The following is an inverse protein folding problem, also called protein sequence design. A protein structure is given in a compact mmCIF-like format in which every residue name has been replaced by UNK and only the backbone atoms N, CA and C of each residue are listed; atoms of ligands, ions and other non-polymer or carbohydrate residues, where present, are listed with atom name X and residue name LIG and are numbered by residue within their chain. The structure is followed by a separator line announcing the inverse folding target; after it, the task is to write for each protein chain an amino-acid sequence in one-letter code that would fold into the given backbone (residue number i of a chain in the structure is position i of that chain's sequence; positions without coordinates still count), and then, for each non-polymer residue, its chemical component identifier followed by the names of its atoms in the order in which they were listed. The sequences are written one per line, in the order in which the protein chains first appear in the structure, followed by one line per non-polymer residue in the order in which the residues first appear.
data_IF_846558511671
#
_entry.id   IF_846558511671
#
_cell.length_a   1.000
_cell.length_b   1.000
_cell.length_c   1.000
_cell.angle_alpha   90.00
_cell.angle_beta   90.00
_cell.angle_gamma   90.00
#
_symmetry.space_group_name_H-M   'P 1'
#
loop_
_entity.id
_entity.type
_entity.pdbx_description
1 polymer ?
#
# COMPACT_ATOMS: atom_id res chain seq x y z
N UNK A 1 -10.14 -0.27 -49.53
CA UNK A 1 -8.16 -0.61 -48.93
C UNK A 1 -9.04 -0.13 -47.08
N UNK A 2 -9.02 -0.58 -46.41
CA UNK A 2 -9.19 -1.40 -45.15
C UNK A 2 -7.64 -0.75 -44.57
N UNK A 3 -7.64 -0.02 -44.11
CA UNK A 3 -6.97 0.94 -43.04
C UNK A 3 -6.91 -0.54 -42.01
N UNK A 4 -5.87 -1.31 -41.39
CA UNK A 4 -5.69 -1.94 -40.13
C UNK A 4 -5.16 -0.94 -39.65
N UNK A 5 -5.73 -0.30 -38.19
CA UNK A 5 -4.80 0.74 -37.05
C UNK A 5 -3.69 -0.15 -36.60
N UNK A 6 -2.47 0.79 -36.90
CA UNK A 6 -2.02 -0.25 -35.65
C UNK A 6 -2.09 -0.87 -34.34
N UNK A 7 -2.49 -2.33 -33.99
CA UNK A 7 -2.06 -2.68 -32.62
C UNK A 7 -0.97 -2.04 -31.62
N UNK A 8 -1.27 -0.62 -30.90
CA UNK A 8 0.08 -0.26 -29.95
C UNK A 8 0.04 -1.58 -28.71
N UNK A 9 0.88 -2.43 -29.49
CA UNK A 9 1.40 -3.53 -28.43
C UNK A 9 2.10 -2.67 -27.32
N UNK A 10 1.37 -2.53 -26.07
CA UNK A 10 1.51 -2.00 -24.85
C UNK A 10 3.03 -2.75 -24.37
N UNK A 11 3.54 -2.15 -23.55
CA UNK A 11 4.66 -2.51 -23.33
C UNK A 11 4.69 -3.49 -22.41
N UNK A 12 5.26 -4.67 -22.17
CA UNK A 12 5.28 -5.90 -21.48
C UNK A 12 4.95 -5.63 -20.13
N UNK A 13 4.21 -6.16 -18.80
CA UNK A 13 4.46 -5.39 -17.71
C UNK A 13 5.63 -6.44 -16.93
N UNK A 14 6.48 -5.35 -15.82
CA UNK A 14 7.73 -5.72 -15.28
C UNK A 14 7.76 -7.13 -14.55
N UNK A 15 6.42 -7.18 -13.83
CA UNK A 15 6.10 -8.08 -12.97
C UNK A 15 5.27 -8.46 -13.17
N UNK A 16 5.10 -9.67 -13.36
CA UNK A 16 4.05 -10.92 -13.05
C UNK A 16 3.15 -10.71 -12.01
N UNK A 17 3.09 -10.17 -10.71
CA UNK A 17 2.06 -10.10 -9.71
C UNK A 17 2.81 -8.78 -9.08
N UNK A 18 1.79 -8.24 -8.33
CA UNK A 18 1.77 -7.07 -7.69
C UNK A 18 3.17 -6.95 -7.18
N UNK A 19 2.92 -5.34 -6.72
CA UNK A 19 4.46 -4.69 -6.72
C UNK A 19 4.72 -4.72 -4.97
N UNK A 20 3.62 -5.43 -4.58
CA UNK A 20 3.57 -5.79 -3.01
C UNK A 20 4.42 -7.34 -3.04
N UNK A 21 4.96 -7.90 -4.29
CA UNK A 21 5.04 -9.06 -4.58
C UNK A 21 6.20 -9.27 -5.08
N UNK A 22 7.48 -8.99 -5.17
CA UNK A 22 8.79 -8.89 -5.72
C UNK A 22 9.83 -8.64 -5.03
N UNK A 23 11.13 -9.03 -5.91
CA UNK A 23 12.08 -9.17 -4.60
C UNK A 23 13.10 -7.88 -5.32
N UNK A 24 12.04 -6.52 -4.76
CA UNK A 24 12.59 -4.69 -4.62
C UNK A 24 12.30 -4.70 -3.42
N UNK A 25 13.14 -4.42 -2.35
CA UNK A 25 13.14 -3.27 -1.17
C UNK A 25 12.97 -1.91 -1.68
N UNK A 26 11.65 -1.38 -1.85
CA UNK A 26 11.23 -0.49 -2.12
C UNK A 26 11.64 0.82 -0.34
N UNK A 27 11.00 0.26 0.63
CA UNK A 27 11.21 0.17 1.76
C UNK A 27 11.72 -0.62 2.86
N UNK A 28 12.78 0.25 2.97
CA UNK A 28 13.72 -0.97 3.80
C UNK A 28 13.42 -0.49 5.33
N UNK A 29 13.33 -1.86 6.20
CA UNK A 29 12.84 -2.06 7.81
C UNK A 29 13.48 -0.75 8.41
N UNK A 30 14.72 -0.16 8.02
CA UNK A 30 15.92 1.01 8.69
C UNK A 30 15.40 2.30 8.19
N UNK A 31 14.67 2.38 6.81
CA UNK A 31 14.50 3.56 6.32
C UNK A 31 13.46 4.39 8.02
N UNK A 32 13.67 5.86 7.79
CA UNK A 32 12.93 7.08 8.35
C UNK A 32 11.78 6.63 8.36
N UNK A 33 10.96 6.63 10.27
CA UNK A 33 9.77 6.27 10.59
C UNK A 33 9.55 7.17 11.24
N UNK A 34 7.89 7.94 10.96
CA UNK A 34 7.69 8.60 12.17
C UNK A 34 7.73 8.38 13.52
N UNK A 35 8.22 9.13 14.48
CA UNK A 35 8.19 8.42 16.25
C UNK A 35 6.48 7.83 16.52
N UNK A 36 6.99 6.74 17.16
CA UNK A 36 5.42 6.37 17.66
C UNK A 36 5.32 5.22 19.16
N UNK A 37 4.19 5.48 19.46
CA UNK A 37 4.28 4.76 20.98
C UNK A 37 2.55 3.44 20.76
N UNK A 38 2.51 2.92 21.56
CA UNK A 38 1.09 1.69 21.22
C UNK A 38 1.35 1.29 22.84
N UNK A 39 -0.23 0.94 22.91
CA UNK A 39 -0.26 0.56 24.15
C UNK A 39 -2.01 -0.15 23.92
N UNK A 40 -1.95 -1.26 24.39
CA UNK A 40 -2.94 -2.02 24.35
C UNK A 40 -4.14 -1.12 25.42
N UNK A 41 -5.59 -1.18 25.02
CA UNK A 41 -6.85 -0.21 25.58
C UNK A 41 -7.39 -0.91 25.67
N UNK A 42 -8.28 -2.27 25.39
CA UNK A 42 -9.32 -3.39 25.88
C UNK A 42 -9.38 -4.41 24.69
N UNK A 43 -10.54 -5.34 25.33
CA UNK A 43 -11.04 -6.60 23.83
C UNK A 43 -12.24 -5.78 24.09
N UNK A 44 -13.47 -5.80 23.11
CA UNK A 44 -14.57 -5.74 22.46
C UNK A 44 -14.99 -6.52 21.77
N UNK A 45 -16.00 -6.62 21.23
CA UNK A 45 -16.76 -6.73 19.73
C UNK A 45 -16.74 -5.66 18.96
N UNK A 46 -15.96 -6.25 17.97
CA UNK A 46 -15.30 -5.60 17.24
C UNK A 46 -15.87 -5.88 15.35
N UNK A 47 -16.20 -4.88 14.68
CA UNK A 47 -16.61 -4.86 13.17
C UNK A 47 -14.92 -4.75 12.61
N UNK A 48 -14.57 -6.45 12.26
CA UNK A 48 -13.40 -6.77 11.66
C UNK A 48 -14.30 -7.88 10.39
N UNK A 49 -14.24 -7.40 9.45
CA UNK A 49 -14.67 -8.03 8.11
C UNK A 49 -13.47 -9.03 7.93
N UNK A 50 -14.04 -10.34 7.54
CA UNK A 50 -13.31 -11.45 7.06
C UNK A 50 -14.27 -12.09 5.73
N UNK A 51 -13.82 -11.56 4.41
CA UNK A 51 -14.17 -12.70 2.96
C UNK A 51 -14.24 -13.46 2.99
N UNK A 52 -13.07 -14.56 3.80
CA UNK A 52 -12.98 -15.84 3.34
C UNK A 52 -13.92 -16.62 4.22
N UNK A 53 -14.74 -15.67 5.81
CA UNK A 53 -15.61 -16.32 6.51
C UNK A 53 -17.09 -16.01 6.36
N UNK A 54 -17.07 -14.55 5.94
CA UNK A 54 -18.09 -13.87 5.48
C UNK A 54 -18.58 -13.62 6.59
N UNK A 55 -17.89 -13.14 7.86
CA UNK A 55 -17.70 -12.70 9.49
C UNK A 55 -17.88 -11.59 9.23
N UNK A 56 -18.26 -10.80 9.95
CA UNK A 56 -18.60 -9.05 9.74
C UNK A 56 -18.15 -8.71 11.20
N UNK A 57 -18.38 -9.56 12.55
CA UNK A 57 -17.62 -8.86 13.61
C UNK A 57 -16.88 -9.97 14.54
N UNK A 58 -15.80 -9.77 15.01
CA UNK A 58 -15.34 -10.56 15.84
C UNK A 58 -14.93 -10.32 17.44
N UNK A 59 -15.68 -11.56 18.00
CA UNK A 59 -15.88 -11.26 19.55
C UNK A 59 -14.51 -11.12 20.11
N UNK A 60 -14.23 -10.47 21.33
CA UNK A 60 -12.83 -10.27 22.20
C UNK A 60 -11.82 -9.60 21.46
N UNK A 61 -11.94 -8.89 20.52
CA UNK A 61 -10.39 -8.06 19.24
C UNK A 61 -9.77 -7.92 20.54
N UNK A 62 -8.43 -7.39 20.61
CA UNK A 62 -7.90 -7.19 21.14
C UNK A 62 -7.45 -5.96 20.52
N UNK A 63 -7.44 -4.73 21.06
CA UNK A 63 -7.31 -3.10 20.86
C UNK A 63 -5.67 -2.76 21.78
N UNK A 64 -5.30 -2.36 20.27
CA UNK A 64 -3.91 -1.12 20.17
C UNK A 64 -4.13 0.01 20.21
N UNK A 65 -4.31 0.92 20.88
CA UNK A 65 -4.04 2.56 20.69
C UNK A 65 -2.43 2.88 19.87
N UNK A 66 -2.57 3.28 19.16
CA UNK A 66 -1.13 3.67 18.08
C UNK A 66 -0.70 5.36 17.86
N UNK A 67 0.04 5.78 18.62
CA UNK A 67 0.11 6.95 18.64
C UNK A 67 1.37 7.78 17.92
N UNK A 68 0.93 8.46 16.54
CA UNK A 68 2.18 9.31 16.07
C UNK A 68 2.05 10.49 16.02
N UNK A 69 3.07 11.67 15.66
CA UNK A 69 2.81 12.81 15.35
C UNK A 69 1.48 12.81 14.50
N UNK A 70 0.77 14.02 15.13
CA UNK A 70 -0.58 14.51 14.23
C UNK A 70 -1.73 13.44 14.03
N UNK A 71 -1.52 12.00 14.29
CA UNK A 71 -2.33 11.13 14.36
C UNK A 71 -2.88 9.88 15.95
N UNK A 72 -3.77 9.50 15.89
CA UNK A 72 -3.99 8.61 16.31
C UNK A 72 -4.80 7.50 15.92
N UNK A 73 -4.25 5.94 15.52
CA UNK A 73 -5.22 4.93 15.19
C UNK A 73 -5.25 3.73 16.10
N UNK A 74 -6.08 3.02 15.33
CA UNK A 74 -6.34 1.61 16.36
C UNK A 74 -5.91 0.44 15.68
N UNK A 75 -5.57 -0.43 16.00
CA UNK A 75 -5.09 -1.65 15.30
C UNK A 75 -5.62 -2.84 16.30
N UNK A 76 -6.38 -3.45 15.93
CA UNK A 76 -7.42 -4.25 16.23
C UNK A 76 -6.89 -5.76 15.77
N UNK A 77 -6.83 -6.89 16.94
CA UNK A 77 -5.90 -7.82 16.34
C UNK A 77 -7.09 -8.70 16.33
N UNK A 78 -7.40 -9.91 16.11
CA UNK A 78 -8.28 -10.97 16.14
C UNK A 78 -7.48 -12.16 17.12
N UNK A 79 -8.43 -12.43 18.40
CA UNK A 79 -8.21 -13.21 19.36
C UNK A 79 -6.97 -14.36 19.10
N UNK A 80 -7.59 -15.06 18.15
CA UNK A 80 -6.22 -16.42 17.72
C UNK A 80 -5.21 -15.94 16.65
N UNK A 81 -5.16 -14.72 16.78
CA UNK A 81 -3.66 -14.53 16.50
C UNK A 81 -2.32 -15.09 17.79
N UNK A 82 -1.19 -15.68 16.50
CA UNK A 82 -0.30 -15.82 17.74
C UNK A 82 0.05 -15.36 18.49
N UNK A 83 0.92 -13.82 18.46
CA UNK A 83 1.12 -12.89 19.38
C UNK A 83 0.82 -12.34 18.84
N UNK A 84 -0.34 -11.41 19.20
CA UNK A 84 -1.30 -10.15 18.82
C UNK A 84 -0.51 -9.18 19.27
N UNK A 85 0.42 -8.81 20.19
CA UNK A 85 1.28 -7.74 20.19
C UNK A 85 2.09 -7.66 19.50
N UNK A 86 2.89 -8.92 19.27
CA UNK A 86 4.18 -8.72 18.11
C UNK A 86 3.06 -7.81 16.70
N UNK A 87 2.01 -8.31 16.54
CA UNK A 87 1.60 -8.68 15.12
C UNK A 87 1.38 -6.79 15.08
N UNK A 88 1.03 -6.23 16.00
CA UNK A 88 0.07 -4.97 16.32
C UNK A 88 1.69 -4.11 16.36
N UNK A 89 2.80 -4.10 16.66
CA UNK A 89 4.01 -3.78 16.60
C UNK A 89 4.73 -3.45 15.48
N UNK A 90 4.53 -4.67 14.42
CA UNK A 90 5.12 -4.91 13.13
C UNK A 90 3.88 -3.98 12.26
N UNK A 91 2.41 -3.85 12.25
CA UNK A 91 1.91 -3.35 12.30
C UNK A 91 2.12 -1.76 12.35
N UNK A 92 2.26 -1.74 13.44
CA UNK A 92 2.65 0.29 13.96
C UNK A 92 3.44 0.47 13.08
N UNK A 93 4.54 -0.02 13.19
CA UNK A 93 6.63 0.08 12.59
C UNK A 93 6.06 0.25 10.97
N UNK A 94 5.03 -0.34 10.15
CA UNK A 94 4.94 -0.68 8.72
C UNK A 94 4.45 0.68 8.33
N UNK A 95 3.31 1.29 9.33
CA UNK A 95 2.51 2.31 9.21
C UNK A 95 3.19 3.57 9.23
N UNK A 96 4.06 3.64 10.34
CA UNK A 96 5.51 4.54 10.78
C UNK A 96 5.87 5.52 9.55
N UNK A 97 6.20 4.20 8.41
CA UNK A 97 6.92 4.37 7.17
C UNK A 97 6.49 4.82 5.81
N UNK A 98 4.87 5.11 6.50
CA UNK A 98 4.11 5.83 5.11
C UNK A 98 4.46 7.28 5.54
N UNK A 99 4.27 7.84 3.97
CA UNK A 99 4.31 9.24 3.90
C UNK A 99 2.86 9.69 4.58
N UNK A 100 3.33 11.49 5.40
CA UNK A 100 2.70 11.80 6.48
C UNK A 100 0.84 12.12 5.91
N UNK A 101 0.53 12.24 4.68
CA UNK A 101 -0.70 12.28 4.00
C UNK A 101 -0.86 10.70 3.92
N UNK A 102 -0.15 9.86 3.28
CA UNK A 102 -0.82 8.58 3.65
C UNK A 102 -1.43 7.84 4.66
N UNK A 103 -0.39 8.58 5.63
CA UNK A 103 -0.16 7.66 7.05
C UNK A 103 -1.31 8.06 7.72
N UNK A 104 -1.99 9.80 7.75
CA UNK A 104 -2.95 9.99 8.18
C UNK A 104 -4.31 10.23 7.84
N UNK A 105 -4.67 9.61 6.55
CA UNK A 105 -5.55 8.64 5.78
C UNK A 105 -6.11 7.88 6.64
N UNK A 106 -5.04 6.92 6.97
CA UNK A 106 -5.72 5.35 8.20
C UNK A 106 -6.29 5.57 9.30
N UNK A 107 -7.21 5.22 9.68
CA UNK A 107 -8.38 5.44 10.88
C UNK A 107 -7.73 4.07 11.61
N UNK A 108 -7.81 3.06 11.69
CA UNK A 108 -7.51 1.32 11.74
C UNK A 108 -6.57 0.69 11.17
N UNK A 109 -6.51 -0.54 11.77
CA UNK A 109 -5.78 -1.78 11.33
C UNK A 109 -6.40 -2.82 11.55
N UNK A 110 -6.74 -3.81 10.78
CA UNK A 110 -7.47 -4.78 11.43
C UNK A 110 -6.19 -6.03 10.41
N UNK A 111 -6.47 -6.77 12.07
CA UNK A 111 -5.10 -8.40 12.10
C UNK A 111 -5.91 -9.52 12.16
N UNK A 112 -6.27 -10.20 11.16
CA UNK A 112 -7.37 -11.11 11.24
C UNK A 112 -6.29 -12.45 11.46
N UNK A 113 -6.66 -13.45 11.58
CA UNK A 113 -6.17 -14.93 12.01
C UNK A 113 -5.50 -15.45 10.75
N UNK A 114 -4.81 -16.67 10.78
CA UNK A 114 -5.16 -17.52 9.61
C UNK A 114 -3.96 -16.65 8.49
N UNK A 115 -4.39 -17.49 7.20
CA UNK A 115 -3.54 -16.56 5.73
C UNK A 115 -4.53 -16.16 4.97
N UNK A 116 -4.18 -14.57 3.90
CA UNK A 116 -5.25 -14.34 3.39
C UNK A 116 -4.73 -13.23 2.55
N UNK A 117 -5.16 -12.77 0.82
CA UNK A 117 -4.42 -10.96 0.83
C UNK A 117 -5.18 -9.88 1.44
N UNK A 118 -4.07 -9.25 1.46
CA UNK A 118 -4.43 -8.00 2.11
C UNK A 118 -5.46 -7.35 1.28
N UNK A 119 -6.16 -6.00 1.83
CA UNK A 119 -7.63 -5.51 1.32
C UNK A 119 -7.55 -3.88 1.65
N UNK A 120 -8.54 -3.28 1.85
CA UNK A 120 -8.29 -1.84 1.69
C UNK A 120 -10.27 -2.09 1.69
N UNK A 121 -10.79 -0.41 2.59
CA UNK A 121 -11.84 -0.21 2.22
C UNK A 121 -11.47 1.57 2.41
N UNK A 122 -11.66 2.33 1.38
CA UNK A 122 -11.86 3.52 1.39
C UNK A 122 -12.44 4.39 2.42
N UNK A 123 -14.25 4.39 2.53
CA UNK A 123 -14.72 5.02 3.07
C UNK A 123 -14.46 5.11 4.51
N UNK A 124 -14.39 3.66 5.14
CA UNK A 124 -14.18 3.39 6.41
C UNK A 124 -12.55 3.97 6.88
N UNK A 125 -11.59 4.29 5.70
CA UNK A 125 -10.53 4.22 6.06
C UNK A 125 -9.60 3.53 6.54
N UNK A 126 -9.86 2.01 6.59
CA UNK A 126 -8.78 0.75 6.95
C UNK A 126 -8.36 -0.05 5.92
N UNK A 127 -7.28 -0.87 6.22
CA UNK A 127 -6.82 -2.29 5.79
C UNK A 127 -6.60 -3.27 7.01
N UNK A 128 -7.03 -4.51 6.13
CA UNK A 128 -6.99 -5.58 6.96
C UNK A 128 -5.79 -6.66 6.58
N UNK A 129 -4.94 -7.32 7.37
CA UNK A 129 -3.95 -7.73 7.30
C UNK A 129 -3.99 -9.20 7.60
N UNK A 130 -3.13 -10.67 7.72
CA UNK A 130 -4.05 -11.08 8.27
C UNK A 130 -2.39 -12.21 8.93
N UNK A 131 -2.61 -12.67 10.10
CA UNK A 131 -1.49 -12.99 10.61
C UNK A 131 -0.15 -13.91 9.70
N UNK A 132 -0.49 -15.12 9.20
CA UNK A 132 -0.19 -15.77 8.16
C UNK A 132 0.96 -14.93 7.15
N UNK A 133 -0.04 -13.91 6.30
CA UNK A 133 0.31 -13.27 5.36
C UNK A 133 1.45 -12.15 5.91
N UNK A 134 1.39 -12.02 7.47
CA UNK A 134 2.38 -11.21 7.46
C UNK A 134 3.81 -12.12 8.13
N UNK A 135 3.79 -12.82 8.38
CA UNK A 135 4.71 -13.67 8.68
C UNK A 135 5.49 -14.30 6.94
N UNK A 136 4.47 -14.44 6.32
CA UNK A 136 5.11 -14.35 5.00
C UNK A 136 6.07 -13.02 4.39
N UNK A 137 5.09 -12.02 4.63
CA UNK A 137 5.79 -10.90 3.96
C UNK A 137 6.84 -10.29 4.69
N UNK A 138 7.23 -11.13 6.06
CA UNK A 138 8.64 -10.01 6.84
C UNK A 138 9.30 -11.34 6.48
N UNK A 139 9.52 -12.30 6.04
CA UNK A 139 10.32 -13.53 5.51
C UNK A 139 10.72 -12.93 3.94
N UNK A 140 9.94 -12.33 3.15
CA UNK A 140 9.94 -12.11 1.75
C UNK A 140 10.33 -10.56 2.04
N UNK A 141 10.15 -9.73 2.94
CA UNK A 141 10.70 -8.28 3.06
C UNK A 141 9.79 -7.29 2.59
N UNK A 142 8.30 -7.70 2.19
CA UNK A 142 7.29 -7.15 1.20
C UNK A 142 6.21 -6.83 2.83
N UNK A 143 6.53 -6.33 4.09
CA UNK A 143 5.38 -5.96 4.81
C UNK A 143 4.81 -4.37 4.66
N UNK A 144 6.41 -3.65 4.63
CA UNK A 144 5.86 -2.55 4.13
C UNK A 144 5.74 -1.93 3.00
N UNK A 145 5.98 -2.63 1.45
CA UNK A 145 5.27 -2.46 0.36
C UNK A 145 3.64 -2.72 0.22
N UNK A 146 3.38 -3.88 0.94
CA UNK A 146 1.93 -4.48 1.24
C UNK A 146 1.40 -3.10 2.19
N UNK A 147 1.76 -2.69 2.94
CA UNK A 147 0.86 -1.92 3.59
C UNK A 147 0.61 -0.44 2.96
N UNK A 148 2.06 -0.24 2.19
CA UNK A 148 1.96 1.41 1.37
C UNK A 148 0.77 1.16 -0.10
N UNK A 149 0.66 -0.02 -0.62
CA UNK A 149 0.26 -0.61 -1.57
C UNK A 149 -1.36 -0.63 -0.96
N UNK A 150 -1.64 -1.03 -0.03
CA UNK A 150 -3.68 -1.31 0.93
C UNK A 150 -3.77 0.35 1.29
N UNK A 151 -2.56 1.15 1.47
CA UNK A 151 -2.67 2.91 2.25
C UNK A 151 -3.01 3.09 0.86
N UNK A 152 -2.32 3.45 -0.05
CA UNK A 152 -2.76 3.68 -1.20
C UNK A 152 -4.41 3.70 -1.85
N UNK A 153 -5.12 2.80 -1.50
CA UNK A 153 -6.34 2.69 -1.97
C UNK A 153 -6.84 3.22 -1.22
N UNK A 154 -6.64 3.74 0.08
CA UNK A 154 -6.83 4.70 0.79
C UNK A 154 -7.11 5.77 0.56
N UNK A 155 -5.65 6.42 0.74
CA UNK A 155 -4.92 7.78 0.41
C UNK A 155 -5.60 8.71 -0.97
N UNK A 156 -4.91 7.57 -1.94
CA UNK A 156 -4.70 8.12 -3.41
C UNK A 156 -5.94 7.96 -4.36
N UNK A 157 -6.41 6.56 -4.43
CA UNK A 157 -7.57 5.78 -5.09
C UNK A 157 -8.61 7.20 -5.12
N UNK A 158 -8.98 7.67 -4.13
CA UNK A 158 -10.33 8.97 -3.80
C UNK A 158 -9.97 9.95 -4.20
N UNK A 159 -8.76 10.63 -4.46
CA UNK A 159 -8.25 11.49 -5.19
C UNK A 159 -7.82 11.78 -6.51
N UNK A 160 -7.27 10.15 -7.34
CA UNK A 160 -7.00 10.23 -8.13
C UNK A 160 -7.67 9.31 -9.12
N UNK A 161 -8.25 8.07 -8.43
CA UNK A 161 -8.85 7.11 -9.96
C UNK A 161 -10.23 7.68 -10.92
N UNK A 162 -10.90 8.69 -10.37
CA UNK A 162 -11.94 9.64 -11.31
C UNK A 162 -10.98 11.02 -12.08
N UNK A 163 -10.16 11.69 -11.47
CA UNK A 163 -9.17 12.28 -12.55
C UNK A 163 -9.25 11.76 -13.78
N UNK A 164 -9.98 12.73 -14.57
CA UNK A 164 -9.19 12.78 -16.24
C UNK A 164 -7.87 13.09 -16.40
N UNK A 165 -6.95 13.28 -15.90
CA UNK A 165 -5.91 13.51 -15.88
C UNK A 165 -5.37 12.27 -15.82
N UNK A 166 -5.28 11.27 -14.92
CA UNK A 166 -5.04 10.22 -14.16
C UNK A 166 -5.29 9.11 -15.83
N UNK A 167 -6.68 9.00 -16.04
CA UNK A 167 -7.19 8.17 -17.51
C UNK A 167 -6.07 8.65 -18.49
N UNK A 168 -6.13 9.69 -18.65
CA UNK A 168 -5.46 10.62 -20.15
C UNK A 168 -3.96 9.97 -19.84
N UNK A 169 -3.03 9.82 -18.88
CA UNK A 169 -1.99 9.54 -18.94
C UNK A 169 -1.49 7.91 -18.63
N UNK A 170 -2.79 7.28 -18.23
CA UNK A 170 -2.87 5.73 -18.47
C UNK A 170 -2.82 5.22 -19.64
N UNK A 171 -4.18 6.11 -20.43
CA UNK A 171 -3.84 5.37 -21.89
C UNK A 171 -3.03 6.05 -22.94
N UNK A 172 -1.92 7.42 -22.58
CA UNK A 172 -1.24 7.38 -23.04
C UNK A 172 0.30 6.65 -23.11
N UNK A 173 0.55 5.87 -21.22
CA UNK A 173 1.57 5.22 -21.05
C UNK A 173 1.31 3.75 -22.21
N UNK A 174 -0.18 3.79 -22.28
CA UNK A 174 -0.31 2.26 -22.86
C UNK A 174 0.29 1.22 -22.21
N UNK A 175 1.13 1.03 -21.26
CA UNK A 175 1.34 -0.38 -20.34
C UNK A 175 1.26 -0.46 -18.94
N UNK A 176 1.16 -0.92 -18.77
CA UNK A 176 1.12 -1.41 -16.89
C UNK A 176 2.51 -1.94 -16.24
N UNK A 177 3.04 -1.46 -14.68
CA UNK A 177 4.17 -1.76 -14.72
C UNK A 177 4.26 -3.88 -13.82
N UNK A 178 2.93 -3.84 -13.59
CA UNK A 178 2.83 -5.02 -13.33
C UNK A 178 1.07 -5.29 -14.08
N UNK A 179 1.20 -7.23 -14.18
CA UNK A 179 0.37 -7.77 -14.89
C UNK A 179 -0.90 -7.58 -14.00
N UNK A 180 -0.81 -7.56 -12.59
CA UNK A 180 -1.68 -7.36 -11.72
C UNK A 180 -2.41 -6.01 -12.03
N UNK A 181 -2.08 -4.46 -11.97
CA UNK A 181 -2.35 -3.86 -12.73
C UNK A 181 -2.74 -3.53 -13.81
N UNK A 182 -2.39 -4.36 -14.96
CA UNK A 182 -3.33 -4.36 -16.36
C UNK A 182 -4.18 -4.82 -16.36
N UNK A 183 -4.43 -6.07 -15.17
CA UNK A 183 -6.12 -7.06 -15.14
C UNK A 183 -6.96 -6.00 -14.36
N UNK A 184 -6.51 -5.16 -13.53
CA UNK A 184 -7.38 -4.26 -12.83
C UNK A 184 -6.84 -2.89 -13.10
N UNK A 185 -6.97 -2.17 -14.26
CA UNK A 185 -6.15 -0.98 -14.64
C UNK A 185 -6.76 0.41 -13.74
N UNK A 186 -8.31 0.29 -13.34
CA UNK A 186 -9.02 1.00 -12.93
C UNK A 186 -9.06 1.05 -11.21
N UNK A 187 -8.51 -0.10 -11.17
CA UNK A 187 -8.00 -0.21 -9.28
C UNK A 187 -7.08 -0.36 -8.82
N UNK A 188 -5.97 -1.05 -9.44
CA UNK A 188 -4.96 -1.38 -8.71
C UNK A 188 -3.51 -0.59 -9.33
N UNK A 189 -3.96 0.34 -10.43
CA UNK A 189 -2.98 0.79 -10.90
C UNK A 189 -2.10 2.04 -10.08
N UNK A 190 -3.16 2.49 -9.10
CA UNK A 190 -2.55 3.66 -8.52
C UNK A 190 -1.32 3.20 -7.95
N UNK A 191 -2.22 1.99 -6.67
CA UNK A 191 -1.45 1.70 -5.48
C UNK A 191 -0.17 0.80 -6.11
N UNK A 192 0.08 0.06 -7.66
CA UNK A 192 0.99 -0.24 -8.24
C UNK A 192 2.42 0.69 -8.34
N UNK A 193 2.07 1.92 -9.01
CA UNK A 193 2.59 2.55 -9.74
C UNK A 193 3.33 3.84 -8.40
N UNK A 194 2.57 4.34 -7.25
CA UNK A 194 3.10 5.03 -6.64
C UNK A 194 3.83 4.61 -5.45
N UNK A 195 4.70 3.25 -5.78
CA UNK A 195 5.16 2.73 -4.39
C UNK A 195 6.73 3.37 -5.78
N UNK A 196 6.69 2.84 -6.76
CA UNK A 196 8.17 3.27 -7.73
C UNK A 196 8.08 5.24 -7.67
N UNK A 197 6.79 5.77 -7.91
CA UNK A 197 6.97 7.63 -7.84
C UNK A 197 7.46 7.62 -6.49
N UNK A 198 7.14 7.13 -5.68
CA UNK A 198 7.54 7.44 -3.99
C UNK A 198 9.06 7.44 -4.00
N UNK A 199 9.27 5.93 -4.73
CA UNK A 199 10.89 5.37 -4.37
C UNK A 199 12.11 5.91 -4.81
N UNK A 200 11.14 6.49 -6.54
CA UNK A 200 12.70 7.48 -6.98
C UNK A 200 12.63 8.77 -7.14
N UNK A 201 11.97 9.30 -6.36
CA UNK A 201 11.73 10.71 -6.02
C UNK A 201 12.17 10.57 -4.52
N UNK A 202 12.14 10.05 -3.46
CA UNK A 202 12.96 10.52 -1.95
C UNK A 202 13.75 9.21 -1.82
N UNK A 203 14.18 7.98 -2.33
CA UNK A 203 15.19 7.25 -2.52
C UNK A 203 15.81 7.01 -3.52
N UNK A 204 16.65 8.19 -4.47
CA UNK A 204 17.10 7.94 -5.84
C UNK A 204 18.71 6.77 -5.27
N UNK A 205 18.22 6.11 -6.29
CA UNK A 205 19.47 4.96 -6.32
C UNK A 205 18.67 3.64 -5.97
N UNK A 206 17.57 3.69 -5.44
CA UNK A 206 17.01 2.16 -4.49
C UNK A 206 16.78 1.01 -5.51
N UNK A 207 16.19 1.70 -6.53
CA UNK A 207 16.60 1.10 -7.52
C UNK A 207 17.43 0.50 -8.46
N UNK A 208 17.31 -0.74 -9.21
CA UNK A 208 18.39 -0.67 -10.30
C UNK A 208 18.41 0.16 -11.73
N UNK A 209 19.04 0.58 -12.48
CA UNK A 209 19.04 1.31 -13.01
C UNK A 209 18.32 0.99 -14.35
N UNK A 210 18.16 -0.33 -14.50
CA UNK A 210 17.40 -0.65 -15.71
C UNK A 210 15.95 -0.87 -15.25
N UNK A 211 15.97 -0.84 -14.18
CA UNK A 211 14.53 -1.27 -13.28
C UNK A 211 13.99 0.38 -13.55
N UNK A 212 14.71 1.29 -13.30
CA UNK A 212 14.33 2.82 -13.64
C UNK A 212 13.57 3.14 -14.46
N UNK A 213 15.19 2.40 -15.52
CA UNK A 213 14.06 3.32 -17.03
C UNK A 213 13.56 2.47 -18.14
N UNK A 214 13.54 0.84 -17.14
CA UNK A 214 11.74 -0.11 -17.59
C UNK A 214 10.39 1.09 -17.69
N UNK A 215 10.42 1.58 -16.15
CA UNK A 215 9.99 2.05 -15.31
C UNK A 215 9.35 3.37 -16.14
N UNK A 216 10.21 4.41 -16.35
CA UNK A 216 10.23 5.26 -17.52
C UNK A 216 9.68 5.22 -18.53
N UNK A 217 9.90 3.89 -19.24
CA UNK A 217 9.72 3.75 -20.43
C UNK A 217 8.01 3.06 -20.50
N UNK A 218 7.68 2.44 -19.50
CA UNK A 218 6.76 2.09 -19.42
C UNK A 218 5.18 3.03 -18.87
N UNK A 219 5.56 3.90 -17.79
CA UNK A 219 4.44 4.88 -17.25
C UNK A 219 5.01 6.79 -17.26
N UNK A 220 5.93 6.95 -18.46
CA UNK A 220 6.64 8.12 -18.23
C UNK A 220 5.37 8.99 -17.64
N UNK A 221 4.22 9.32 -18.38
CA UNK A 221 3.33 10.04 -18.09
C UNK A 221 2.50 9.98 -16.22
N UNK A 222 2.41 8.91 -16.27
CA UNK A 222 1.91 8.78 -15.02
C UNK A 222 2.87 9.20 -13.72
N UNK A 223 4.24 8.93 -14.21
CA UNK A 223 5.69 9.09 -13.34
C UNK A 223 5.17 10.66 -13.18
N UNK A 224 5.33 11.36 -14.54
CA UNK A 224 5.05 13.01 -13.92
C UNK A 224 3.78 13.19 -13.17
N UNK A 225 2.62 12.72 -13.69
CA UNK A 225 1.20 13.01 -12.71
C UNK A 225 1.63 12.87 -11.49
N UNK A 226 1.91 11.80 -10.81
CA UNK A 226 1.69 10.99 -9.63
C UNK A 226 3.16 11.89 -8.73
N UNK A 227 4.09 12.33 -9.38
CA UNK A 227 5.59 13.33 -8.90
C UNK A 227 4.80 14.38 -8.76
N UNK A 228 3.89 15.31 -9.73
CA UNK A 228 3.39 16.37 -9.37
C UNK A 228 2.34 16.28 -8.02
N UNK A 229 1.29 15.08 -8.11
CA UNK A 229 0.57 15.09 -7.19
C UNK A 229 1.08 14.67 -5.39
N UNK A 230 2.57 13.90 -5.77
CA UNK A 230 3.10 13.17 -4.38
C UNK A 230 4.13 14.26 -3.99
N UNK A 231 4.35 15.45 -4.29
CA UNK A 231 5.39 16.52 -4.15
C UNK A 231 5.27 16.99 -3.06
N UNK A 232 3.77 17.29 -2.36
CA UNK A 232 3.68 18.47 -0.98
C UNK A 232 3.56 16.77 0.13
N UNK A 233 3.55 15.77 -0.40
CA UNK A 233 3.58 14.82 0.36
C UNK A 233 4.75 14.78 1.45
N UNK A 234 4.96 14.55 2.93
CA UNK A 234 5.78 14.99 3.66
C UNK A 234 6.71 13.64 3.93
N UNK A 235 7.85 13.20 3.99
CA UNK A 235 8.86 12.29 3.77
C UNK A 235 8.30 11.55 5.86
N UNK A 236 8.75 10.03 5.97
CA UNK A 236 8.25 9.78 7.52
C UNK A 236 9.37 10.50 7.85
N UNK A 237 9.52 11.01 9.03
CA UNK A 237 10.82 11.40 10.05
C UNK A 237 10.48 11.22 11.40
N UNK A 238 11.26 10.90 11.88
CA UNK A 238 11.10 11.07 13.51
C UNK A 238 11.90 12.40 14.29
N UNK A 239 11.70 13.20 13.56
CA UNK A 239 12.17 14.56 14.15
C UNK A 239 10.85 15.42 15.31
N UNK A 240 11.37 16.07 16.14
CA UNK A 240 11.01 16.82 17.26
C UNK A 240 9.83 17.56 17.12
#
# INVERSE_FOLDING_TARGET
MLLCAPVSLGAQPLYPNSVASNDIDFILPDDPGACWSIAETGREKTEMYDPRRDTLFVEGAIHFSVSYPNQQIRINVHPEVGDPKQRALEAAASVSRLPLQMRTAVRYVNILDGDGSAWAEDLGRFFTLYDGLMERRLLEHDLDETVFHETAHIALDPLFSNDPDWRSNQVSDGGFITQYAAKNPNTEDIAESALFVWTMAHHPGRLPTDIEASVRKIMLNRIIYLGNMLEAFVPPSCSD
#
